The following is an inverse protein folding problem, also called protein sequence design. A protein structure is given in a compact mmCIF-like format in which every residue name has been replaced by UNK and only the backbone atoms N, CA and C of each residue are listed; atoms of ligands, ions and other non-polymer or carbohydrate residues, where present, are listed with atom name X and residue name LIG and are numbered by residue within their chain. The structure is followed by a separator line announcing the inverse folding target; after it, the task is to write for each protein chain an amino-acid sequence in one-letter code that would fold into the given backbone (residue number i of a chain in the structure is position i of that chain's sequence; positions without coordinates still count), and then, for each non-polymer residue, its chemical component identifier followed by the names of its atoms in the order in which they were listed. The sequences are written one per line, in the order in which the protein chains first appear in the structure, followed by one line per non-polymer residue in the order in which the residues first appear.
data_IF_966795159547
#
_entry.id   IF_966795159547
#
_cell.length_a   1.000
_cell.length_b   1.000
_cell.length_c   1.000
_cell.angle_alpha   90.00
_cell.angle_beta   90.00
_cell.angle_gamma   90.00
#
_symmetry.space_group_name_H-M   'P 1'
#
loop_
_entity.id
_entity.type
_entity.pdbx_description
1 polymer ?
#
# COMPACT_ATOMS: atom_id res chain seq x y z
N UNK A 1 29.05 -18.89 2.45
CA UNK A 1 28.50 -17.19 2.96
C UNK A 1 27.09 -17.75 3.23
N UNK A 2 26.14 -18.58 2.97
CA UNK A 2 25.04 -18.75 3.21
C UNK A 2 24.38 -18.92 4.63
N UNK A 3 25.62 -19.96 5.04
CA UNK A 3 25.61 -20.39 6.65
C UNK A 3 26.32 -19.62 7.33
N UNK A 4 27.44 -18.94 7.18
CA UNK A 4 28.00 -17.75 7.86
C UNK A 4 26.59 -16.43 8.46
N UNK A 5 25.68 -15.91 7.00
CA UNK A 5 24.94 -15.36 7.97
C UNK A 5 23.88 -15.47 8.68
N UNK A 6 23.48 -16.91 8.79
CA UNK A 6 22.54 -17.94 9.70
C UNK A 6 23.09 -18.18 10.84
N UNK A 7 24.31 -18.18 11.24
CA UNK A 7 24.80 -18.31 12.18
C UNK A 7 25.04 -16.97 13.09
N UNK A 8 25.42 -15.62 12.36
CA UNK A 8 25.93 -14.55 12.96
C UNK A 8 24.43 -13.16 12.44
N UNK A 9 23.36 -13.60 12.76
CA UNK A 9 22.35 -12.53 12.57
C UNK A 9 22.95 -11.18 12.85
N UNK A 10 23.40 -10.59 13.91
CA UNK A 10 23.43 -9.24 14.36
C UNK A 10 24.96 -9.26 13.87
N UNK A 11 26.20 -9.92 13.54
CA UNK A 11 27.21 -8.96 12.80
C UNK A 11 26.88 -8.76 11.53
N UNK A 12 25.95 -9.50 10.65
CA UNK A 12 25.61 -9.31 9.77
C UNK A 12 24.78 -7.93 9.58
N UNK A 13 24.36 -7.67 10.34
CA UNK A 13 23.32 -6.62 11.01
C UNK A 13 24.16 -5.91 10.73
N UNK A 14 24.74 -5.62 11.64
CA UNK A 14 26.12 -4.47 11.76
C UNK A 14 26.70 -3.97 10.63
N UNK A 15 27.47 -5.32 10.38
CA UNK A 15 28.48 -5.50 9.03
C UNK A 15 27.32 -4.50 7.67
N UNK A 16 26.20 -4.61 7.24
CA UNK A 16 25.21 -4.48 6.38
C UNK A 16 25.13 -2.74 6.91
N UNK A 17 24.86 -2.31 8.37
CA UNK A 17 24.76 -1.16 8.95
C UNK A 17 25.70 -0.15 8.46
N UNK A 18 26.85 -0.51 8.80
CA UNK A 18 27.50 0.32 8.54
C UNK A 18 28.34 0.23 7.00
N UNK A 19 28.27 -0.63 6.24
CA UNK A 19 28.37 -0.29 4.89
C UNK A 19 27.10 0.11 4.20
N UNK A 20 26.20 0.56 4.58
CA UNK A 20 25.63 1.28 4.27
C UNK A 20 25.60 2.74 4.24
N UNK A 21 25.88 2.91 5.74
CA UNK A 21 26.33 4.51 6.13
C UNK A 21 27.99 5.29 5.64
N UNK A 22 28.52 4.63 5.27
CA UNK A 22 29.74 4.55 4.30
C UNK A 22 29.49 5.17 2.73
N UNK A 23 27.83 4.16 2.51
CA UNK A 23 27.87 4.30 0.76
C UNK A 23 26.49 5.04 0.41
N UNK A 24 25.95 5.47 1.49
CA UNK A 24 24.46 6.28 1.42
C UNK A 24 24.33 7.00 0.57
N UNK A 25 25.34 8.12 -0.17
CA UNK A 25 25.04 9.20 -0.69
C UNK A 25 24.99 8.49 -2.53
N UNK A 26 26.18 7.73 -2.41
CA UNK A 26 26.53 7.03 -3.53
C UNK A 26 25.41 6.06 -4.06
N UNK A 27 24.55 5.14 -2.64
CA UNK A 27 23.55 4.35 -3.28
C UNK A 27 21.89 5.39 -3.13
N UNK A 28 21.81 6.67 -2.92
CA UNK A 28 20.59 7.65 -2.76
C UNK A 28 19.89 7.50 -4.25
N UNK A 29 20.73 7.38 -5.38
CA UNK A 29 20.10 7.56 -6.71
C UNK A 29 19.06 6.21 -6.74
N UNK A 30 20.40 5.06 -6.78
CA UNK A 30 19.69 3.89 -7.19
C UNK A 30 18.82 3.55 -6.24
N UNK A 31 18.47 3.82 -5.03
CA UNK A 31 16.65 3.70 -3.92
C UNK A 31 16.25 4.41 -4.30
N UNK A 32 16.23 5.72 -4.77
CA UNK A 32 15.60 6.53 -5.48
C UNK A 32 14.66 6.20 -6.63
N UNK A 33 15.37 5.53 -7.55
CA UNK A 33 14.65 5.01 -8.36
C UNK A 33 14.17 3.82 -8.38
N UNK A 34 14.90 3.00 -7.58
CA UNK A 34 13.79 1.66 -7.17
C UNK A 34 12.78 1.91 -6.05
N UNK A 35 12.41 2.92 -5.16
CA UNK A 35 11.16 3.12 -4.97
C UNK A 35 10.43 3.96 -5.83
N UNK A 36 10.79 4.31 -6.81
CA UNK A 36 9.86 5.12 -7.51
C UNK A 36 9.45 3.86 -8.31
N UNK A 37 10.05 3.08 -9.13
CA UNK A 37 9.80 1.79 -9.79
C UNK A 37 8.93 0.51 -9.37
N UNK A 38 9.26 0.47 -7.42
CA UNK A 38 8.50 -0.36 -6.85
C UNK A 38 7.68 0.18 -6.03
N UNK A 39 7.04 1.15 -6.70
CA UNK A 39 5.80 1.94 -5.28
C UNK A 39 4.85 1.03 -4.90
N UNK A 40 3.82 0.51 -5.96
CA UNK A 40 2.86 -0.16 -5.25
C UNK A 40 3.77 -1.19 -4.81
N UNK A 41 4.20 -2.30 -4.89
CA UNK A 41 4.63 -3.33 -4.17
C UNK A 41 5.16 -2.59 -2.51
N UNK A 42 5.37 -1.20 -2.59
CA UNK A 42 5.61 -0.93 -0.99
C UNK A 42 4.42 -0.08 -0.21
N UNK A 43 3.23 0.03 -1.38
CA UNK A 43 2.02 0.12 -0.62
C UNK A 43 1.94 -0.88 0.10
N UNK A 44 2.07 -1.79 -0.69
CA UNK A 44 1.36 -3.15 -0.12
C UNK A 44 1.80 -3.65 1.24
N UNK A 45 2.96 -3.89 1.31
CA UNK A 45 4.33 -3.88 2.14
C UNK A 45 3.60 -3.15 3.26
N UNK A 46 3.62 -1.74 3.69
CA UNK A 46 2.98 -0.91 4.63
C UNK A 46 1.64 -1.00 4.57
N UNK A 47 0.84 -1.66 3.75
CA UNK A 47 -0.53 -1.92 4.23
C UNK A 47 -0.63 -2.97 5.42
N UNK A 48 0.05 -4.01 4.44
CA UNK A 48 0.31 -5.57 5.21
C UNK A 48 0.46 -4.57 6.82
N UNK A 49 1.79 -4.58 7.25
CA UNK A 49 2.49 -4.23 8.47
C UNK A 49 1.51 -3.73 9.31
N UNK A 50 0.77 -2.97 8.63
CA UNK A 50 -0.05 -1.67 9.71
C UNK A 50 -1.45 -2.91 10.13
N UNK A 51 -2.07 -3.69 8.94
CA UNK A 51 -2.84 -4.30 9.33
C UNK A 51 -2.39 -5.26 10.24
N UNK A 52 -1.57 -5.98 10.16
CA UNK A 52 -0.89 -6.95 11.48
C UNK A 52 -1.23 -6.54 12.94
N UNK A 53 -0.72 -5.10 12.92
CA UNK A 53 -0.52 -4.06 14.07
C UNK A 53 -1.47 -3.85 14.88
N UNK A 54 -2.97 -3.39 13.74
CA UNK A 54 -4.19 -3.40 14.03
C UNK A 54 -5.07 -4.95 14.66
N UNK A 55 -4.17 -6.05 14.16
CA UNK A 55 -5.01 -7.38 14.32
C UNK A 55 -6.13 -8.15 13.35
N UNK A 56 -6.14 -7.34 12.40
CA UNK A 56 -7.50 -7.32 11.45
C UNK A 56 -6.48 -8.69 10.69
N UNK A 57 -8.14 -9.59 10.74
CA UNK A 57 -8.33 -10.83 10.06
C UNK A 57 -8.02 -10.76 8.45
N UNK A 58 -7.08 -11.86 8.07
CA UNK A 58 -6.74 -12.49 6.76
C UNK A 58 -5.53 -11.28 6.34
N UNK A 59 -5.21 -11.83 5.28
CA UNK A 59 -4.11 -10.96 4.79
C UNK A 59 -3.94 -11.17 2.82
N UNK A 60 -3.30 -10.68 2.45
CA UNK A 60 -3.02 -10.67 0.65
C UNK A 60 -1.94 -10.63 0.90
N UNK A 61 -1.51 -11.22 -0.68
CA UNK A 61 -0.23 -11.25 -1.15
C UNK A 61 0.33 -10.02 -2.24
N UNK A 62 1.72 -9.84 -2.13
CA UNK A 62 1.68 -8.83 -3.50
C UNK A 62 1.36 -9.24 -4.73
N UNK A 63 1.31 -10.43 -4.98
CA UNK A 63 0.88 -10.73 -6.52
C UNK A 63 -0.65 -10.69 -6.62
N UNK A 64 -1.47 -10.96 -5.23
CA UNK A 64 -2.61 -10.48 -5.24
C UNK A 64 -2.86 -9.30 -5.49
N UNK A 65 -2.55 -8.59 -5.32
CA UNK A 65 -2.50 -7.30 -5.27
C UNK A 65 -2.33 -6.60 -6.49
N UNK A 66 -1.12 -6.73 -7.08
CA UNK A 66 -0.64 -6.20 -8.22
C UNK A 66 -1.98 -6.99 -9.43
N UNK A 67 -2.20 -8.07 -9.20
CA UNK A 67 -3.29 -9.05 -10.14
C UNK A 67 -4.65 -7.70 -9.86
N UNK A 68 -4.76 -7.21 -8.81
CA UNK A 68 -6.23 -6.48 -8.32
C UNK A 68 -5.89 -5.24 -9.21
N UNK A 69 -4.84 -4.47 -9.39
CA UNK A 69 -5.04 -3.39 -9.85
C UNK A 69 -4.94 -3.17 -11.32
N UNK A 70 -4.57 -5.23 -12.12
CA UNK A 70 -4.38 -4.73 -13.39
C UNK A 70 -5.71 -5.07 -13.41
N UNK A 71 -6.81 -5.26 -12.79
CA UNK A 71 -7.73 -5.97 -13.18
C UNK A 71 -8.66 -4.30 -13.22
N UNK A 72 -8.12 -3.52 -11.93
CA UNK A 72 -8.77 -1.92 -12.55
C UNK A 72 -7.67 -1.34 -13.43
N UNK A 73 -7.08 -1.72 -14.40
CA UNK A 73 -6.78 -1.30 -15.55
C UNK A 73 -5.54 0.29 -14.94
N UNK A 74 -5.22 0.47 -13.66
CA UNK A 74 -4.60 0.66 -13.19
C UNK A 74 -4.84 2.15 -13.20
N UNK A 75 -6.20 2.03 -12.40
CA UNK A 75 -7.02 3.25 -12.15
C UNK A 75 -7.75 3.46 -10.54
N UNK A 76 -7.91 4.39 -10.10
CA UNK A 76 -8.54 4.38 -8.83
C UNK A 76 -9.99 4.11 -8.92
N UNK A 77 -10.45 3.01 -7.97
CA UNK A 77 -11.45 2.76 -8.26
C UNK A 77 -12.44 3.40 -7.94
N UNK A 78 -12.45 4.83 -7.39
CA UNK A 78 -13.41 5.94 -7.00
C UNK A 78 -13.73 7.17 -8.20
N UNK A 79 -12.24 7.76 -8.60
CA UNK A 79 -12.25 8.65 -9.47
C UNK A 79 -11.68 8.75 -10.74
N UNK A 80 -11.43 6.69 -11.19
CA UNK A 80 -11.40 6.65 -12.28
C UNK A 80 -9.97 7.24 -12.60
N UNK A 81 -8.99 8.12 -12.20
CA UNK A 81 -8.09 8.42 -12.71
C UNK A 81 -6.72 7.50 -12.52
N UNK A 82 -5.61 7.95 -13.19
CA UNK A 82 -4.23 7.02 -13.32
C UNK A 82 -2.98 7.71 -12.48
N UNK A 83 -3.49 7.36 -11.45
CA UNK A 83 -2.51 8.15 -10.64
C UNK A 83 -1.40 6.10 -9.24
N UNK A 84 -0.89 6.84 -8.70
CA UNK A 84 -0.25 6.13 -7.45
C UNK A 84 -1.45 5.78 -6.73
N UNK A 85 -1.36 4.21 -6.82
CA UNK A 85 -2.58 3.79 -6.37
C UNK A 85 -1.91 2.81 -4.71
N UNK A 86 -3.28 3.05 -3.91
CA UNK A 86 -2.83 2.44 -2.53
C UNK A 86 -3.42 1.83 -2.13
N UNK A 87 -3.48 0.51 -1.73
CA UNK A 87 -4.48 -0.66 -0.92
C UNK A 87 -5.76 0.47 0.21
N UNK A 88 -6.94 0.33 -0.79
CA UNK A 88 -7.85 0.87 0.39
C UNK A 88 -8.61 -0.51 1.14
N UNK A 89 -9.19 -0.28 2.07
CA UNK A 89 -10.00 -1.06 2.41
C UNK A 89 -11.43 -0.51 2.50
N UNK A 90 -12.43 -1.76 1.60
CA UNK A 90 -13.75 -1.25 1.58
C UNK A 90 -14.37 -0.66 2.88
N UNK A 91 -14.55 -2.03 3.91
CA UNK A 91 -14.56 -1.94 4.83
C UNK A 91 -13.54 -1.69 6.10
N UNK A 92 -13.13 -0.35 6.77
CA UNK A 92 -11.92 0.49 7.17
C UNK A 92 -11.80 -0.82 8.04
N UNK A 93 -10.08 -1.09 8.54
CA UNK A 93 -10.02 -2.32 9.59
C UNK A 93 -10.32 -2.02 11.25
N UNK A 94 -10.30 -0.24 11.39
CA UNK A 94 -11.20 0.02 12.44
C UNK A 94 -12.81 -0.01 13.14
N UNK A 95 -13.17 -0.61 11.31
CA UNK A 95 -14.50 -0.79 11.81
C UNK A 95 -14.91 -2.09 11.88
N UNK A 96 -13.84 -3.53 11.73
CA UNK A 96 -13.82 -4.46 11.83
C UNK A 96 -13.82 -5.16 10.23
N UNK A 97 -13.39 -4.16 9.45
CA UNK A 97 -12.55 -4.95 8.17
C UNK A 97 -11.64 -6.08 7.85
N UNK A 98 -11.30 -6.95 7.05
CA UNK A 98 -10.48 -7.94 6.93
C UNK A 98 -9.50 -7.21 6.19
N UNK A 99 -8.49 -7.82 5.95
CA UNK A 99 -7.26 -7.83 5.68
C UNK A 99 -7.07 -8.49 4.49
N UNK A 100 -8.08 -9.25 3.87
CA UNK A 100 -8.10 -10.37 2.91
C UNK A 100 -8.56 -9.15 1.40
N UNK A 101 -7.46 -10.08 0.02
CA UNK A 101 -7.74 -9.41 -0.67
C UNK A 101 -9.47 -8.85 -1.26
N UNK A 102 -10.47 -9.50 -0.72
CA UNK A 102 -11.88 -9.32 -1.49
C UNK A 102 -12.16 -8.07 -0.66
N UNK A 103 -11.33 -6.97 0.65
CA UNK A 103 -11.99 -6.02 1.08
C UNK A 103 -10.96 -4.93 0.42
N UNK A 104 -10.30 -5.56 -0.22
CA UNK A 104 -9.28 -4.15 -0.58
C UNK A 104 -9.45 -3.48 -2.13
N UNK A 105 -9.47 -2.43 -2.15
CA UNK A 105 -9.42 -1.91 -4.00
C UNK A 105 -8.49 -0.48 -3.86
N UNK A 106 -7.76 -0.58 -5.46
CA UNK A 106 -6.73 0.37 -5.81
C UNK A 106 -7.67 1.92 -5.54
N UNK A 107 -6.88 2.45 -4.69
CA UNK A 107 -7.07 4.35 -4.33
C UNK A 107 -6.45 4.75 -4.37
N UNK A 108 -6.01 6.06 -5.68
CA UNK A 108 -5.15 7.05 -5.39
C UNK A 108 -5.33 7.68 -4.11
N UNK A 109 -4.26 8.41 -3.52
CA UNK A 109 -3.71 9.37 -2.21
C UNK A 109 -5.02 10.42 -1.93
N UNK A 110 -5.38 10.70 -2.26
CA UNK A 110 -6.43 11.41 -2.64
C UNK A 110 -7.60 11.09 -2.50
N UNK A 111 -8.53 10.30 -3.28
CA UNK A 111 -9.43 9.09 -2.71
C UNK A 111 -9.25 8.53 -1.65
N UNK A 112 -8.36 7.88 -1.16
CA UNK A 112 -8.43 7.03 0.21
C UNK A 112 -8.50 8.53 1.36
N UNK A 113 -7.29 9.16 1.79
CA UNK A 113 -7.53 10.12 2.64
C UNK A 113 -8.96 10.55 2.58
N UNK A 114 -9.64 11.07 1.92
CA UNK A 114 -11.08 11.71 1.41
C UNK A 114 -12.05 10.37 2.11
N UNK A 115 -11.45 9.33 1.59
CA UNK A 115 -12.65 8.17 2.10
C UNK A 115 -12.61 7.98 3.72
N UNK A 116 -11.44 8.38 4.91
CA UNK A 116 -10.51 8.11 5.68
C UNK A 116 -11.30 6.77 6.24
N UNK A 117 -12.55 7.05 7.78
CA UNK A 117 -13.25 6.02 7.83
C UNK A 117 -14.57 5.43 7.69
N UNK A 118 -14.87 5.96 6.46
CA UNK A 118 -16.47 5.50 5.63
C UNK A 118 -15.83 3.99 4.85
N UNK A 119 -16.77 3.27 5.03
CA UNK A 119 -17.12 2.46 4.19
C UNK A 119 -16.94 2.86 2.68
N UNK A 120 -16.65 1.87 2.11
CA UNK A 120 -16.74 1.91 0.34
C UNK A 120 -18.23 2.62 -0.17
N UNK A 121 -19.26 1.67 0.56
CA UNK A 121 -20.42 2.08 0.07
C UNK A 121 -21.10 3.62 0.70
N UNK A 122 -20.63 4.08 1.54
CA UNK A 122 -21.26 5.59 2.02
C UNK A 122 -19.58 6.98 1.15
N UNK A 123 -18.76 6.34 0.75
CA UNK A 123 -17.88 7.44 0.20
C UNK A 123 -18.20 7.35 -1.21
N UNK A 124 -18.64 6.29 -2.10
CA UNK A 124 -19.82 6.41 -2.98
C UNK A 124 -20.90 6.95 -2.94
N UNK A 125 -21.65 6.72 -2.36
CA UNK A 125 -22.92 7.64 -1.80
C UNK A 125 -22.58 9.10 -1.86
N UNK A 126 -21.43 9.82 -1.03
CA UNK A 126 -20.76 11.17 -0.65
C UNK A 126 -20.69 11.32 -1.76
N UNK A 127 -19.59 10.64 -2.78
CA UNK A 127 -18.95 11.22 -3.95
C UNK A 127 -20.61 11.76 -4.77
N UNK A 128 -21.14 10.69 -4.88
CA UNK A 128 -22.53 10.60 -5.66
C UNK A 128 -23.33 11.94 -5.74
N UNK A 129 -23.51 12.42 -4.03
CA UNK A 129 -24.09 13.33 -3.83
C UNK A 129 -23.33 14.68 -4.32
N UNK A 130 -22.18 14.68 -3.95
CA UNK A 130 -21.12 15.92 -4.26
C UNK A 130 -21.38 16.36 -6.00
N UNK A 131 -21.40 15.28 -7.01
CA UNK A 131 -21.60 15.41 -8.25
C UNK A 131 -22.79 16.77 -8.38
N UNK A 132 -24.41 15.43 -8.26
CA UNK A 132 -25.89 16.00 -8.09
C UNK A 132 -25.85 17.52 -7.78
N UNK A 133 -25.21 18.01 -6.58
CA UNK A 133 -24.68 18.99 -6.33
C UNK A 133 -24.14 20.49 -7.76
N UNK A 134 -23.27 19.76 -8.35
CA UNK A 134 -22.42 20.14 -9.19
C UNK A 134 -23.33 20.82 -10.22
N UNK A 135 -24.45 20.05 -10.74
CA UNK A 135 -25.21 19.79 -11.95
C UNK A 135 -26.98 20.68 -11.97
N UNK A 136 -26.47 21.50 -10.68
CA UNK A 136 -27.62 23.03 -10.33
C UNK A 136 -27.15 23.92 -10.32
#
# INVERSE_FOLDING_TARGET
MRRWRERHPSEHAASNRSYYERHKQELAPYFAQYRREHRDVRQAIHARRRARKLGAVGSYTTAEWIELVQRWNWTCAYCGERDALEPDHRIPLARGGSNSIENILPACRRCNQRKALLTEEEFRARLAAERGSLEL
#
